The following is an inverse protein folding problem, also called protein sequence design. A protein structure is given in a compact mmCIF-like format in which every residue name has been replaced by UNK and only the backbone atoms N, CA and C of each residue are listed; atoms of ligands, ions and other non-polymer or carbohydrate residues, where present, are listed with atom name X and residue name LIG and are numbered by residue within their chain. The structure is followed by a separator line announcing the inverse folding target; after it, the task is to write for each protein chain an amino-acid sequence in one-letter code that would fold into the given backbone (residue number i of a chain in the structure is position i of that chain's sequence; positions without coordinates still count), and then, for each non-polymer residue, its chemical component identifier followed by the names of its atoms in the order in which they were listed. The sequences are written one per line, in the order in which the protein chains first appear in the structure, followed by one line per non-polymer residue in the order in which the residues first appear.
data_IF_257665165322
#
_entry.id   IF_257665165322
#
_cell.length_a   1.000
_cell.length_b   1.000
_cell.length_c   1.000
_cell.angle_alpha   90.00
_cell.angle_beta   90.00
_cell.angle_gamma   90.00
#
_symmetry.space_group_name_H-M   'P 1'
#
loop_
_entity.id
_entity.type
_entity.pdbx_description
1 polymer ?
#
# COMPACT_ATOMS: atom_id res chain seq x y z
N UNK A 1 -15.34 -6.83 1.98
CA UNK A 1 -14.20 -7.05 0.95
C UNK A 1 -14.53 -7.71 -0.63
N UNK A 2 -15.11 -8.84 -0.23
CA UNK A 2 -15.26 -9.72 -1.45
C UNK A 2 -15.65 -8.71 -2.91
N UNK A 3 -16.87 -7.88 -2.79
CA UNK A 3 -17.38 -6.86 -3.68
C UNK A 3 -16.24 -5.70 -4.18
N UNK A 4 -15.08 -5.59 -3.38
CA UNK A 4 -14.16 -4.53 -3.36
C UNK A 4 -12.62 -5.76 -4.10
N UNK A 5 -12.52 -6.48 -3.69
CA UNK A 5 -11.93 -7.36 -4.67
C UNK A 5 -12.15 -7.52 -6.10
N UNK A 6 -13.43 -8.14 -5.58
CA UNK A 6 -13.88 -7.92 -7.56
C UNK A 6 -13.45 -6.73 -8.57
N UNK A 7 -13.61 -5.82 -8.02
CA UNK A 7 -14.12 -4.44 -8.62
C UNK A 7 -12.23 -4.34 -8.90
N UNK A 8 -11.68 -4.17 -7.92
CA UNK A 8 -9.66 -3.91 -7.85
C UNK A 8 -9.36 -4.28 -9.01
N UNK A 9 -10.17 -6.33 -8.61
CA UNK A 9 -9.18 -6.91 -9.94
C UNK A 9 -9.66 -6.19 -11.28
N UNK A 10 -10.95 -5.45 -11.52
CA UNK A 10 -11.37 -5.75 -12.65
C UNK A 10 -10.50 -4.09 -13.41
N UNK A 11 -9.97 -2.90 -12.01
CA UNK A 11 -9.86 -1.53 -12.54
C UNK A 11 -8.37 -1.88 -12.66
N UNK A 12 -8.11 -2.76 -11.62
CA UNK A 12 -6.38 -3.04 -12.32
C UNK A 12 -6.58 -3.55 -13.94
N UNK A 13 -6.80 -4.31 -14.26
CA UNK A 13 -6.77 -4.81 -15.21
C UNK A 13 -7.32 -3.92 -16.47
N UNK A 14 -7.60 -3.23 -16.44
CA UNK A 14 -8.13 -1.80 -17.07
C UNK A 14 -6.61 -0.84 -17.20
N UNK A 15 -6.02 -0.67 -16.10
CA UNK A 15 -4.57 0.00 -15.89
C UNK A 15 -3.84 -0.71 -16.77
N UNK A 16 -3.97 -1.78 -16.38
CA UNK A 16 -2.87 -2.99 -17.23
C UNK A 16 -3.06 -2.57 -18.61
N UNK A 17 -4.61 -2.82 -19.11
CA UNK A 17 -4.43 -2.87 -20.55
C UNK A 17 -4.06 -0.84 -21.00
N UNK A 18 -4.30 -0.43 -20.39
CA UNK A 18 -3.89 1.22 -20.64
C UNK A 18 -3.10 1.27 -20.84
N UNK A 19 -1.65 0.96 -20.53
CA UNK A 19 -0.17 1.19 -20.53
C UNK A 19 0.32 1.19 -21.55
N UNK A 20 -0.49 0.79 -22.70
CA UNK A 20 -0.14 0.41 -24.60
C UNK A 20 -1.64 0.14 -25.16
N UNK A 21 -2.59 1.53 -25.19
CA UNK A 21 -4.18 1.88 -25.39
C UNK A 21 -3.27 2.59 -26.96
N UNK A 22 -2.90 3.16 -26.68
CA UNK A 22 -2.52 4.14 -28.28
C UNK A 22 -0.92 3.34 -28.87
N UNK A 23 -1.29 2.77 -30.36
CA UNK A 23 0.02 2.17 -30.86
C UNK A 23 1.30 2.91 -30.87
N UNK A 24 2.31 2.08 -30.40
CA UNK A 24 3.96 2.84 -30.25
C UNK A 24 3.87 3.63 -29.35
N UNK A 25 2.98 3.84 -28.50
CA UNK A 25 3.29 4.68 -27.28
C UNK A 25 3.12 3.87 -25.93
N UNK A 26 3.93 4.10 -24.63
CA UNK A 26 3.51 3.58 -23.49
C UNK A 26 3.52 4.64 -22.59
N UNK A 27 2.62 4.61 -21.62
CA UNK A 27 2.57 5.94 -20.37
C UNK A 27 3.15 4.64 -19.20
N UNK A 28 4.08 5.27 -19.01
CA UNK A 28 5.14 4.66 -18.15
C UNK A 28 4.84 5.15 -16.56
N UNK A 29 4.18 6.29 -16.77
CA UNK A 29 3.26 6.78 -15.32
C UNK A 29 1.93 7.06 -15.03
N UNK A 30 1.56 7.16 -14.29
CA UNK A 30 0.13 7.23 -13.97
C UNK A 30 -0.33 8.65 -14.04
N UNK A 31 0.24 9.78 -14.16
CA UNK A 31 -0.11 10.75 -14.53
C UNK A 31 0.08 11.16 -16.10
N UNK A 32 0.93 10.74 -16.79
CA UNK A 32 1.19 10.78 -17.93
C UNK A 32 -0.22 9.96 -19.12
N UNK A 33 -0.62 8.91 -17.87
CA UNK A 33 -2.17 8.74 -18.98
C UNK A 33 -3.25 9.33 -18.23
N UNK A 34 -3.27 10.36 -16.88
CA UNK A 34 -4.13 11.21 -16.80
C UNK A 34 -4.25 12.33 -17.78
N UNK A 35 -3.19 12.63 -17.85
CA UNK A 35 -2.38 13.59 -19.20
C UNK A 35 -3.25 13.35 -20.25
N UNK A 36 -3.07 12.56 -20.99
CA UNK A 36 -4.09 11.87 -22.13
C UNK A 36 -5.28 11.99 -22.19
N UNK A 37 -5.89 11.10 -20.68
CA UNK A 37 -7.35 11.31 -20.73
C UNK A 37 -8.06 12.71 -20.59
N UNK A 38 -7.68 13.79 -19.76
CA UNK A 38 -8.15 14.29 -19.52
C UNK A 38 -7.17 15.61 -19.89
N UNK A 39 -6.22 15.80 -20.34
CA UNK A 39 -5.58 17.01 -21.24
C UNK A 39 -3.94 17.26 -20.31
N UNK A 40 -3.40 18.16 -20.75
CA UNK A 40 -2.03 18.14 -19.82
C UNK A 40 -1.71 18.71 -18.47
N UNK A 41 -2.86 19.83 -19.05
CA UNK A 41 -3.45 20.46 -17.33
C UNK A 41 -4.20 19.69 -16.15
N UNK A 42 -5.04 19.54 -16.49
CA UNK A 42 -6.03 18.79 -15.85
C UNK A 42 -5.55 17.37 -15.42
N UNK A 43 -5.29 16.38 -16.43
CA UNK A 43 -4.55 15.22 -15.84
C UNK A 43 -3.90 15.10 -14.67
N UNK A 44 -2.72 16.27 -15.16
CA UNK A 44 -1.85 16.49 -13.55
C UNK A 44 -2.62 17.26 -12.15
N UNK A 45 -3.66 18.04 -12.67
CA UNK A 45 -4.37 18.27 -11.10
C UNK A 45 -5.05 16.84 -10.59
N UNK A 46 -5.74 16.35 -11.32
CA UNK A 46 -6.38 14.91 -10.89
C UNK A 46 -5.64 14.21 -10.34
N UNK A 47 -4.72 13.50 -11.32
CA UNK A 47 -4.16 12.23 -11.03
C UNK A 47 -2.98 12.39 -9.96
N UNK A 48 -1.56 13.74 -10.18
CA UNK A 48 -0.97 13.69 -9.64
C UNK A 48 -0.77 13.90 -7.90
N UNK A 49 -1.89 14.56 -7.07
CA UNK A 49 -2.04 14.73 -6.00
C UNK A 49 -2.71 13.74 -5.16
N UNK A 50 -3.52 12.39 -5.97
CA UNK A 50 -4.12 11.64 -5.32
C UNK A 50 -2.89 10.58 -5.15
N UNK A 51 -2.36 10.55 -5.95
CA UNK A 51 -1.47 9.47 -6.53
C UNK A 51 -0.27 9.83 -4.92
N UNK A 52 0.18 11.05 -4.89
CA UNK A 52 1.35 11.42 -3.80
C UNK A 52 0.30 10.87 -2.66
N UNK A 53 -0.84 11.73 -2.69
CA UNK A 53 -1.58 11.31 -0.83
C UNK A 53 -1.74 9.97 -0.98
N UNK A 54 -1.60 8.54 -1.70
CA UNK A 54 -1.72 7.37 -1.48
C UNK A 54 -0.61 6.82 -1.28
N UNK A 55 0.18 7.18 -1.87
CA UNK A 55 2.12 6.74 -1.69
C UNK A 55 2.58 7.25 -0.43
N UNK A 56 2.59 8.69 -0.23
CA UNK A 56 2.67 9.19 1.01
C UNK A 56 1.98 8.76 2.45
N UNK A 57 0.75 8.41 1.92
CA UNK A 57 -0.06 7.78 3.39
C UNK A 57 0.41 6.33 3.52
N UNK A 58 0.72 5.64 2.49
CA UNK A 58 1.32 4.45 2.89
C UNK A 58 2.75 4.01 4.10
N UNK A 59 3.27 4.88 3.32
CA UNK A 59 4.93 5.45 4.09
C UNK A 59 4.62 5.27 5.68
N UNK A 60 3.81 6.81 5.43
CA UNK A 60 3.32 6.85 7.09
C UNK A 60 2.99 6.12 7.54
N UNK A 61 1.85 5.15 6.91
CA UNK A 61 0.75 3.78 8.41
C UNK A 61 1.82 2.72 7.73
N UNK A 62 2.80 2.67 7.01
CA UNK A 62 3.94 1.41 7.29
C UNK A 62 5.33 1.68 8.55
N UNK A 63 5.46 3.23 8.55
CA UNK A 63 6.38 2.97 9.95
C UNK A 63 5.48 3.23 11.22
N UNK A 64 3.95 3.49 11.03
CA UNK A 64 3.53 3.30 12.33
C UNK A 64 3.50 1.75 12.62
N UNK A 65 3.00 0.82 11.46
CA UNK A 65 2.70 -0.69 11.44
C UNK A 65 4.08 -1.24 12.16
N UNK A 66 4.80 -0.70 11.52
CA UNK A 66 7.04 -1.27 11.29
C UNK A 66 7.20 -0.96 12.89
N UNK A 67 7.22 0.00 13.57
CA UNK A 67 7.08 0.57 15.14
C UNK A 67 5.87 -0.22 15.85
N UNK A 68 4.90 -0.21 15.36
CA UNK A 68 3.82 -1.32 16.36
C UNK A 68 4.28 -2.55 16.36
N UNK A 69 4.65 -3.14 15.36
CA UNK A 69 5.45 -4.66 15.27
C UNK A 69 7.06 -4.96 16.05
N UNK A 70 7.59 -3.71 16.02
CA UNK A 70 9.03 -3.96 16.81
C UNK A 70 8.30 -4.14 18.30
N UNK A 71 7.72 -3.20 18.87
CA UNK A 71 7.34 -2.74 19.86
C UNK A 71 6.65 -4.21 20.39
N UNK A 72 5.93 -4.76 19.73
CA UNK A 72 4.80 -5.87 20.08
C UNK A 72 5.86 -7.27 20.12
N UNK A 73 6.62 -7.03 19.12
CA UNK A 73 7.94 -8.27 19.19
C UNK A 73 8.77 -7.84 21.04
N UNK A 74 9.47 -7.06 21.14
CA UNK A 74 10.18 -6.44 22.09
C UNK A 74 9.24 -7.14 23.47
N UNK A 75 7.71 -6.47 23.26
CA UNK A 75 6.90 -6.52 24.46
C UNK A 75 6.99 -8.54 24.67
N UNK A 76 6.17 -9.09 23.64
CA UNK A 76 6.68 -10.37 23.79
C UNK A 76 7.77 -10.82 24.45
N UNK A 77 8.92 -10.90 23.82
CA UNK A 77 9.83 -11.38 23.99
C UNK A 77 10.28 -11.17 25.54
N UNK A 78 10.24 -9.93 25.73
CA UNK A 78 10.86 -9.46 27.27
C UNK A 78 9.98 -9.97 28.01
N UNK A 79 8.67 -10.27 28.14
CA UNK A 79 7.22 -10.73 29.11
C UNK A 79 7.43 -9.98 30.24
N UNK A 80 7.76 -8.89 30.45
CA UNK A 80 7.63 -7.96 31.41
C UNK A 80 8.48 -7.61 32.44
N UNK A 81 10.03 -8.12 32.03
CA UNK A 81 11.67 -8.22 32.39
C UNK A 81 12.05 -6.57 31.80
N UNK A 82 11.41 -6.45 30.36
CA UNK A 82 12.31 -5.19 30.12
C UNK A 82 12.08 -3.86 30.64
N UNK A 83 12.38 -3.11 30.44
CA UNK A 83 12.29 -1.58 30.39
C UNK A 83 10.59 -0.84 29.47
N UNK A 84 10.31 -0.12 30.27
CA UNK A 84 8.62 0.13 28.84
C UNK A 84 9.23 1.35 28.06
N UNK A 85 9.08 0.76 26.88
CA UNK A 85 9.65 2.22 25.85
C UNK A 85 8.81 2.29 24.87
N UNK A 86 8.76 3.90 24.71
CA UNK A 86 7.51 4.78 23.98
C UNK A 86 7.41 4.47 22.61
N UNK A 87 6.59 3.98 22.15
CA UNK A 87 6.36 3.61 20.41
C UNK A 87 7.12 4.10 19.41
N UNK A 88 7.35 5.55 19.81
CA UNK A 88 7.78 6.36 19.06
C UNK A 88 9.65 6.00 18.50
N UNK A 89 10.21 6.04 19.71
CA UNK A 89 11.44 5.24 19.58
C UNK A 89 11.17 3.67 18.33
N UNK A 90 10.75 2.77 18.85
CA UNK A 90 10.51 2.00 17.87
C UNK A 90 9.87 2.09 16.43
N UNK A 91 8.92 3.46 16.32
CA UNK A 91 9.42 4.07 14.62
C UNK A 91 10.72 4.86 14.08
N UNK A 92 10.88 5.16 15.18
CA UNK A 92 12.52 5.37 15.35
C UNK A 92 13.42 4.67 14.44
N UNK A 93 13.34 3.38 15.32
CA UNK A 93 14.05 2.36 15.05
C UNK A 93 13.96 1.94 13.45
N UNK A 94 12.26 1.92 13.30
CA UNK A 94 12.19 0.84 11.98
C UNK A 94 12.69 1.85 10.73
N UNK A 95 11.88 3.52 10.93
CA UNK A 95 12.92 4.64 10.19
C UNK A 95 13.93 4.62 9.58
N UNK A 96 15.31 4.20 11.04
CA UNK A 96 16.56 3.95 10.58
C UNK A 96 16.68 3.39 9.37
N UNK A 97 16.33 2.07 9.02
CA UNK A 97 16.41 1.39 7.58
C UNK A 97 16.09 2.15 6.62
N UNK A 98 15.36 2.96 6.44
CA UNK A 98 14.40 3.56 4.85
C UNK A 98 15.58 4.75 4.67
N UNK A 99 16.43 5.35 5.78
CA UNK A 99 17.21 6.13 5.17
C UNK A 99 18.40 5.85 4.60
N UNK A 100 18.79 4.44 4.45
CA UNK A 100 19.84 3.84 3.94
C UNK A 100 19.06 3.28 2.43
N UNK A 101 17.89 2.81 2.47
CA UNK A 101 17.42 1.82 1.94
C UNK A 101 16.84 2.96 0.86
N UNK A 102 16.16 3.95 0.93
CA UNK A 102 15.81 5.15 0.05
C UNK A 102 16.86 5.76 -0.95
N UNK A 103 18.71 5.28 -0.67
CA UNK A 103 19.57 5.45 -2.02
C UNK A 103 19.69 4.69 -2.18
N UNK A 104 18.40 3.53 -2.79
CA UNK A 104 18.71 2.69 -3.90
C UNK A 104 18.14 2.97 -4.97
N UNK A 105 18.60 3.44 -6.41
CA UNK A 105 18.24 3.76 -7.71
C UNK A 105 16.92 3.69 -8.56
N UNK A 106 16.52 2.40 -7.83
CA UNK A 106 15.33 2.39 -8.69
C UNK A 106 14.24 0.74 -8.29
N UNK A 107 13.36 0.85 -8.96
CA UNK A 107 12.93 -1.00 -8.83
C UNK A 107 13.13 -2.18 -9.12
N UNK A 108 14.45 -1.87 -9.94
CA UNK A 108 15.41 -2.87 -10.02
C UNK A 108 16.18 -3.09 -9.18
N UNK A 109 16.78 -2.40 -8.65
CA UNK A 109 17.76 -2.57 -7.34
C UNK A 109 16.85 -2.69 -5.99
N UNK A 110 15.95 -2.85 -5.68
CA UNK A 110 15.06 -3.15 -4.91
C UNK A 110 14.38 -4.66 -5.15
N UNK A 111 14.47 -5.33 -5.62
CA UNK A 111 13.68 -6.56 -6.40
C UNK A 111 13.90 -7.61 -5.79
N UNK A 112 14.90 -7.46 -4.83
CA UNK A 112 15.31 -9.23 -3.58
C UNK A 112 14.55 -9.00 -2.15
N UNK A 113 14.68 -7.52 -2.00
CA UNK A 113 13.72 -6.74 -0.99
C UNK A 113 12.39 -7.03 -1.15
N UNK A 114 11.95 -6.56 -1.99
CA UNK A 114 10.33 -6.67 -2.63
C UNK A 114 10.00 -7.89 -2.47
N UNK A 115 10.73 -9.36 -3.02
CA UNK A 115 10.53 -10.65 -2.80
C UNK A 115 10.82 -11.21 -1.36
N UNK A 116 11.57 -10.76 -1.17
CA UNK A 116 11.57 -11.07 0.78
C UNK A 116 10.54 -10.38 1.32
N UNK A 117 9.95 -9.57 0.58
CA UNK A 117 8.74 -8.74 1.55
C UNK A 117 7.21 -9.58 1.00
N UNK A 118 7.40 -9.72 -0.30
CA UNK A 118 6.24 -10.70 -0.35
C UNK A 118 6.15 -12.02 0.14
N UNK A 119 7.17 -12.77 0.00
CA UNK A 119 7.45 -14.32 1.37
C UNK A 119 7.07 -13.87 2.28
N UNK A 120 7.93 -12.81 3.39
CA UNK A 120 7.18 -12.39 4.74
C UNK A 120 5.59 -12.21 5.18
N UNK A 121 5.11 -11.68 4.15
CA UNK A 121 3.34 -11.19 4.08
C UNK A 121 2.77 -12.49 3.67
N UNK A 122 3.23 -13.23 2.55
CA UNK A 122 2.57 -14.93 2.59
C UNK A 122 2.30 -15.45 4.53
N UNK A 123 3.49 -15.61 4.85
CA UNK A 123 4.06 -16.12 5.95
C UNK A 123 3.25 -15.07 7.34
N UNK A 124 3.04 -14.12 7.33
CA UNK A 124 2.78 -14.03 8.54
C UNK A 124 1.04 -13.82 8.34
N UNK A 125 0.31 -13.73 7.27
CA UNK A 125 -0.70 -13.68 7.28
C UNK A 125 -1.31 -15.22 7.15
N UNK A 126 -0.31 -16.29 6.89
CA UNK A 126 -1.13 -17.35 7.29
C UNK A 126 -0.92 -18.02 8.92
N UNK A 127 0.58 -17.16 9.19
CA UNK A 127 0.37 -17.23 10.55
C UNK A 127 -0.90 -16.90 11.47
N UNK A 128 -1.34 -15.71 11.22
CA UNK A 128 -2.40 -14.55 11.23
C UNK A 128 -3.92 -15.47 11.51
N UNK A 129 -4.17 -15.83 10.29
CA UNK A 129 -5.14 -16.35 10.00
C UNK A 129 -5.65 -18.15 10.87
N UNK A 130 -3.78 -18.55 10.73
CA UNK A 130 -3.99 -20.44 10.89
C UNK A 130 -4.26 -19.88 12.70
N UNK A 131 -2.94 -19.35 13.34
CA UNK A 131 -3.14 -19.28 14.56
C UNK A 131 -4.68 -18.61 15.39
N UNK A 132 -5.35 -17.85 14.33
CA UNK A 132 -7.05 -17.46 15.03
C UNK A 132 -7.64 -18.62 14.88
N UNK A 133 -7.29 -19.47 13.64
CA UNK A 133 -8.25 -20.93 13.31
C UNK A 133 -8.02 -22.12 14.72
N UNK A 134 -6.87 -21.84 15.17
CA UNK A 134 -6.81 -22.81 16.36
C UNK A 134 -6.53 -22.51 17.65
N UNK A 135 -6.81 -20.62 17.25
CA UNK A 135 -7.34 -20.60 19.09
C UNK A 135 -9.06 -20.72 18.94
N UNK A 136 -9.46 -20.89 18.17
CA UNK A 136 -11.07 -20.94 17.81
C UNK A 136 -11.70 -19.80 18.10
N UNK A 137 -13.23 -19.97 18.31
CA UNK A 137 -13.89 -18.98 18.79
C UNK A 137 -13.83 -18.38 20.18
N UNK A 138 -13.01 -17.27 20.58
CA UNK A 138 -12.84 -16.86 22.22
C UNK A 138 -14.31 -17.09 22.82
N UNK A 139 -14.11 -17.36 23.74
CA UNK A 139 -15.22 -17.30 24.78
C UNK A 139 -15.92 -15.72 25.29
N UNK A 140 -17.09 -16.00 25.14
CA UNK A 140 -18.08 -15.07 25.07
C UNK A 140 -17.94 -14.13 24.06
N UNK A 141 -17.32 -14.21 22.62
CA UNK A 141 -17.02 -13.30 21.71
C UNK A 141 -18.44 -12.80 21.42
N UNK A 142 -18.54 -11.30 21.33
CA UNK A 142 -19.63 -10.34 20.79
C UNK A 142 -19.13 -9.99 19.49
N UNK A 143 -20.70 -10.08 18.68
CA UNK A 143 -20.37 -9.37 17.16
C UNK A 143 -21.44 -7.98 17.19
N UNK A 144 -22.01 -7.29 17.91
CA UNK A 144 -22.58 -6.58 18.25
C UNK A 144 -21.68 -5.21 17.82
N UNK A 145 -22.23 -4.20 17.04
CA UNK A 145 -21.18 -2.58 16.97
C UNK A 145 -20.65 -2.25 17.85
N UNK A 146 -19.51 -2.20 17.78
CA UNK A 146 -18.37 -1.62 18.90
C UNK A 146 -19.16 -0.14 19.31
N UNK A 147 -19.82 0.87 18.52
CA UNK A 147 -20.71 2.34 18.80
C UNK A 147 -21.75 1.96 19.23
N UNK A 148 -22.06 2.75 20.55
CA UNK A 148 -23.46 2.77 21.16
C UNK A 148 -24.40 3.58 20.43
N UNK A 149 -23.69 4.97 19.47
CA UNK A 149 -24.64 6.25 19.20
C UNK A 149 -24.71 5.69 17.66
N UNK A 150 -25.85 6.18 17.63
CA UNK A 150 -26.23 6.33 15.91
C UNK A 150 -24.69 6.62 15.32
N UNK A 151 -24.21 8.02 15.88
CA UNK A 151 -23.19 8.38 14.88
C UNK A 151 -21.96 7.58 14.77
N UNK A 152 -21.51 7.06 15.90
CA UNK A 152 -20.60 6.07 15.86
C UNK A 152 -20.78 4.76 14.91
N UNK A 153 -21.67 4.57 15.17
CA UNK A 153 -22.20 3.29 14.37
C UNK A 153 -21.70 3.76 12.47
N UNK A 154 -22.38 5.12 12.14
CA UNK A 154 -22.53 5.43 11.40
C UNK A 154 -21.03 5.73 10.86
N UNK A 155 -19.72 6.54 11.66
CA UNK A 155 -18.48 6.69 11.34
C UNK A 155 -17.73 5.62 11.18
N UNK A 156 -18.11 4.21 12.09
CA UNK A 156 -17.26 3.34 12.31
C UNK A 156 -17.82 2.08 10.74
N UNK A 157 -19.00 2.48 10.16
CA UNK A 157 -19.12 1.69 8.77
C UNK A 157 -18.23 2.12 7.93
N UNK A 158 -18.63 4.29 8.05
CA UNK A 158 -17.77 4.89 6.86
C UNK A 158 -16.39 4.56 6.93
N UNK A 159 -15.48 4.55 8.21
CA UNK A 159 -14.33 3.85 8.59
C UNK A 159 -13.92 2.47 7.76
N UNK A 160 -14.62 1.71 8.22
CA UNK A 160 -14.68 0.43 7.72
C UNK A 160 -14.65 0.29 6.12
N UNK A 161 -15.52 0.87 5.20
CA UNK A 161 -15.61 1.18 3.95
C UNK A 161 -13.66 1.46 3.61
N UNK A 162 -13.66 2.47 4.30
CA UNK A 162 -11.90 3.18 4.35
C UNK A 162 -11.27 1.88 4.25
N UNK A 163 -11.28 0.98 5.68
CA UNK A 163 -10.29 0.61 5.62
C UNK A 163 -9.94 -1.21 4.85
N UNK A 164 -11.30 -1.07 4.35
CA UNK A 164 -11.76 -2.41 2.63
C UNK A 164 -10.69 -1.50 1.09
N UNK A 165 -11.43 -0.16 1.51
CA UNK A 165 -10.68 0.60 0.53
C UNK A 165 -9.36 0.32 0.20
N UNK A 166 -8.64 0.57 1.38
CA UNK A 166 -7.49 0.92 1.59
C UNK A 166 -6.42 -0.48 1.08
N UNK A 167 -7.57 -1.62 1.95
CA UNK A 167 -6.33 -3.22 1.55
C UNK A 167 -5.87 -3.29 0.29
N UNK A 168 -6.84 -2.81 -0.99
CA UNK A 168 -6.30 -3.31 -2.20
C UNK A 168 -5.89 -2.10 -3.27
N UNK A 169 -4.41 -2.08 -2.63
CA UNK A 169 -3.61 -0.94 -3.12
C UNK A 169 -2.86 -1.13 -4.49
N UNK A 170 -2.46 -0.58 -5.00
CA UNK A 170 -1.39 -0.91 -6.52
C UNK A 170 -1.24 -0.36 -7.39
N UNK A 171 -2.80 0.42 -7.75
CA UNK A 171 -3.38 0.71 -8.79
C UNK A 171 -2.65 2.16 -8.98
N UNK A 172 -2.14 3.26 -8.06
CA UNK A 172 -0.95 4.28 -8.10
C UNK A 172 0.16 3.86 -8.55
N UNK A 173 0.92 2.39 -8.66
CA UNK A 173 2.27 2.20 -9.17
C UNK A 173 2.20 1.20 -9.91
N UNK A 174 1.15 0.32 -10.77
CA UNK A 174 1.01 -0.76 -11.45
C UNK A 174 1.76 -0.49 -12.80
N UNK A 175 1.70 1.02 -13.00
CA UNK A 175 2.32 1.64 -14.86
C UNK A 175 3.51 1.53 -14.44
N UNK A 176 4.36 2.14 -13.47
CA UNK A 176 5.47 2.24 -13.07
C UNK A 176 6.59 0.63 -13.21
N UNK A 177 5.14 0.09 -12.04
CA UNK A 177 5.94 -1.27 -12.62
C UNK A 177 5.73 -1.72 -13.59
N UNK A 178 5.18 -1.83 -14.26
CA UNK A 178 4.57 -2.22 -15.77
C UNK A 178 5.87 -1.97 -16.54
N UNK A 179 6.18 -0.44 -16.67
CA UNK A 179 7.08 0.06 -17.48
C UNK A 179 8.40 -0.72 -16.94
N UNK A 180 9.16 -1.38 -16.05
CA UNK A 180 10.00 -2.36 -16.17
C UNK A 180 10.15 -3.80 -17.32
N UNK A 181 9.28 -4.31 -17.47
CA UNK A 181 8.97 -5.25 -18.45
C UNK A 181 8.98 -4.78 -19.48
N UNK A 182 10.18 -5.46 -20.19
CA UNK A 182 10.33 -5.60 -21.68
C UNK A 182 9.20 -5.22 -22.82
N UNK A 183 8.75 -4.47 -23.88
CA UNK A 183 7.70 -4.83 -24.92
C UNK A 183 8.31 -4.18 -26.19
N UNK A 184 7.59 -4.85 -26.54
CA UNK A 184 7.68 -4.97 -28.12
C UNK A 184 6.42 -5.06 -29.22
N UNK A 185 6.27 -4.80 -30.58
CA UNK A 185 5.12 -5.36 -30.93
C UNK A 185 4.45 -5.91 -30.57
N UNK A 186 5.86 -7.62 -31.08
CA UNK A 186 4.80 -8.98 -31.05
C UNK A 186 4.63 -9.26 -29.61
N UNK A 187 5.25 -8.40 -28.74
CA UNK A 187 5.14 -8.95 -27.25
C UNK A 187 4.73 -8.02 -26.35
N UNK A 188 3.58 -7.18 -26.38
CA UNK A 188 3.34 -6.06 -25.38
C UNK A 188 3.35 -6.68 -23.67
N UNK A 189 4.15 -5.69 -22.82
CA UNK A 189 4.00 -5.55 -21.58
C UNK A 189 2.93 -5.84 -20.83
N UNK A 190 1.24 -5.80 -21.44
CA UNK A 190 0.11 -6.30 -20.80
C UNK A 190 0.04 -7.63 -20.44
N UNK A 191 0.85 -8.54 -21.29
CA UNK A 191 0.37 -9.49 -21.25
C UNK A 191 0.73 -10.51 -19.99
N UNK A 192 2.61 -10.53 -19.79
CA UNK A 192 3.08 -10.71 -18.50
C UNK A 192 2.90 -9.85 -17.71
N UNK A 193 2.37 -8.47 -17.20
CA UNK A 193 2.07 -8.15 -16.25
C UNK A 193 0.79 -8.26 -16.04
N UNK A 194 -0.15 -8.82 -16.98
CA UNK A 194 -1.73 -9.05 -16.63
C UNK A 194 -1.68 -10.70 -15.48
N UNK A 195 -0.29 -11.52 -16.24
CA UNK A 195 -0.36 -12.46 -15.45
C UNK A 195 0.01 -12.01 -13.98
N UNK A 196 0.90 -11.67 -14.11
CA UNK A 196 1.45 -11.27 -12.51
C UNK A 196 0.40 -10.31 -11.79
N UNK A 197 -0.50 -10.19 -12.08
CA UNK A 197 -1.61 -9.41 -11.68
C UNK A 197 -2.57 -10.27 -10.86
N UNK A 198 -3.04 -11.07 -11.79
CA UNK A 198 -3.89 -12.33 -11.65
C UNK A 198 -3.21 -12.98 -10.69
N UNK A 199 -2.10 -13.28 -10.69
CA UNK A 199 -1.39 -14.05 -9.59
C UNK A 199 -1.30 -13.72 -8.11
N UNK A 200 -1.11 -12.23 -8.38
CA UNK A 200 -0.93 -11.55 -7.39
C UNK A 200 -2.30 -11.92 -6.67
N UNK A 201 -3.71 -11.32 -7.09
CA UNK A 201 -4.85 -11.36 -6.53
C UNK A 201 -4.95 -12.72 -5.91
N UNK A 202 -4.98 -13.28 -6.75
CA UNK A 202 -5.33 -14.96 -5.97
C UNK A 202 -4.71 -14.62 -4.63
N UNK A 203 -3.30 -14.89 -4.75
CA UNK A 203 -2.37 -14.52 -3.28
C UNK A 203 -3.33 -13.53 -2.15
N UNK A 204 -3.46 -12.33 -2.84
CA UNK A 204 -4.11 -11.29 -1.69
C UNK A 204 -5.43 -12.03 -1.30
N UNK A 205 -6.43 -12.38 -2.25
CA UNK A 205 -7.72 -13.10 -1.42
C UNK A 205 -7.30 -14.59 -0.52
N UNK A 206 -6.05 -14.97 -1.04
CA UNK A 206 -6.02 -16.18 -0.10
C UNK A 206 -5.38 -15.59 1.40
N UNK A 207 -4.52 -14.10 1.65
CA UNK A 207 -4.11 -13.83 2.46
C UNK A 207 -5.16 -12.75 3.33
N UNK A 208 -6.17 -11.98 2.42
CA UNK A 208 -6.98 -11.03 3.22
C UNK A 208 -8.08 -11.84 3.85
N UNK A 209 -8.42 -12.40 3.06
CA UNK A 209 -10.27 -13.12 3.17
C UNK A 209 -9.96 -14.31 4.57
N UNK A 210 -9.00 -15.08 4.68
CA UNK A 210 -9.00 -15.82 5.77
C UNK A 210 -9.01 -14.77 7.03
N UNK A 211 -7.97 -14.04 7.41
CA UNK A 211 -7.48 -13.06 8.20
C UNK A 211 -8.77 -12.05 8.46
N UNK A 212 -9.26 -11.39 7.52
CA UNK A 212 -10.87 -10.91 7.95
C UNK A 212 -11.73 -11.91 8.43
N UNK A 213 -12.33 -13.13 7.76
CA UNK A 213 -13.23 -13.89 8.19
C UNK A 213 -13.32 -14.62 9.34
N UNK A 214 -11.92 -15.40 9.15
CA UNK A 214 -11.92 -16.26 10.01
C UNK A 214 -11.23 -15.62 11.71
N UNK A 215 -10.64 -14.33 11.43
CA UNK A 215 -10.27 -13.75 12.04
C UNK A 215 -11.36 -12.92 13.03
N UNK A 216 -12.30 -12.32 12.48
CA UNK A 216 -13.51 -11.67 12.80
C UNK A 216 -14.33 -12.82 14.01
N UNK A 217 -14.60 -13.90 13.50
CA UNK A 217 -15.27 -15.55 13.68
C UNK A 217 -14.40 -15.30 15.06
N UNK A 218 -13.10 -15.58 15.03
CA UNK A 218 -12.12 -15.72 16.38
C UNK A 218 -12.53 -14.43 17.33
N UNK A 219 -12.60 -13.78 17.06
CA UNK A 219 -12.63 -12.61 18.41
C UNK A 219 -13.58 -11.32 18.05
N UNK A 220 -14.35 -11.23 17.31
CA UNK A 220 -15.91 -10.36 17.16
C UNK A 220 -15.13 -8.80 16.71
N UNK A 221 -16.31 -8.09 17.79
CA UNK A 221 -15.65 -7.03 17.75
C UNK A 221 -14.69 -6.73 19.12
N UNK A 222 -14.03 -7.60 19.73
CA UNK A 222 -12.84 -7.50 20.27
C UNK A 222 -11.68 -7.76 19.56
N UNK A 223 -11.47 -7.41 18.55
CA UNK A 223 -9.91 -8.12 17.35
C UNK A 223 -9.92 -6.36 17.24
N UNK A 224 -8.44 -6.41 17.58
CA UNK A 224 -7.48 -5.04 17.65
C UNK A 224 -7.22 -4.78 16.19
N UNK A 225 -7.09 -3.47 15.67
CA UNK A 225 -6.86 -3.16 13.72
C UNK A 225 -5.70 -3.59 13.47
N UNK A 226 -4.76 -4.47 14.07
CA UNK A 226 -3.90 -5.35 13.65
C UNK A 226 -4.21 -6.83 14.57
N UNK A 227 -4.56 -7.71 13.82
CA UNK A 227 -5.07 -8.87 14.54
C UNK A 227 -3.85 -9.24 15.33
N UNK A 228 -2.58 -9.72 14.51
CA UNK A 228 -1.00 -10.09 15.25
C UNK A 228 -0.85 -9.16 16.44
N UNK A 229 -1.62 -8.01 17.21
CA UNK A 229 -1.77 -7.66 18.37
C UNK A 229 -3.00 -8.16 19.36
N UNK A 230 -3.68 -8.41 18.74
CA UNK A 230 -4.48 -9.63 19.18
C UNK A 230 -4.41 -10.67 20.32
N UNK A 231 -3.39 -11.48 18.75
CA UNK A 231 -3.02 -12.83 19.38
C UNK A 231 -1.42 -12.82 20.36
N UNK A 232 -1.39 -13.62 21.41
CA UNK A 232 -0.22 -13.27 22.27
C UNK A 232 0.15 -15.00 22.77
N UNK A 233 -0.37 -16.16 22.29
CA UNK A 233 0.40 -17.32 22.57
C UNK A 233 0.18 -18.01 20.57
N UNK A 234 1.01 -19.15 20.80
CA UNK A 234 2.11 -19.25 21.66
C UNK A 234 3.74 -18.23 21.52
N UNK A 235 4.41 -17.61 22.44
CA UNK A 235 4.89 -16.29 22.47
C UNK A 235 5.18 -15.83 21.14
N UNK A 236 6.80 -16.84 20.98
CA UNK A 236 7.80 -16.93 19.93
C UNK A 236 7.02 -16.86 18.64
N UNK A 237 5.92 -17.55 17.89
CA UNK A 237 4.91 -17.33 16.74
C UNK A 237 4.61 -16.02 16.57
N UNK A 238 3.98 -15.66 17.59
CA UNK A 238 3.62 -13.91 17.72
C UNK A 238 4.81 -12.57 17.71
N UNK A 239 6.05 -13.51 18.18
CA UNK A 239 7.14 -12.40 18.11
C UNK A 239 7.94 -12.82 16.49
N UNK A 240 8.03 -13.80 16.02
CA UNK A 240 8.18 -14.43 14.78
C UNK A 240 7.42 -13.54 13.33
N UNK A 241 6.08 -13.48 13.90
CA UNK A 241 5.27 -13.12 12.90
C UNK A 241 4.98 -11.44 12.78
N UNK A 242 5.06 -10.70 14.05
CA UNK A 242 5.55 -9.42 13.99
C UNK A 242 6.91 -8.81 13.41
N UNK A 243 8.37 -9.66 13.43
CA UNK A 243 9.16 -9.54 12.68
C UNK A 243 9.16 -9.78 10.91
N UNK A 244 8.38 -10.85 11.06
CA UNK A 244 7.99 -10.83 9.50
C UNK A 244 7.14 -9.81 8.63
N UNK A 245 6.57 -8.77 9.36
CA UNK A 245 5.48 -7.85 9.01
C UNK A 245 6.83 -6.66 9.03
N UNK A 246 7.36 -6.50 9.67
CA UNK A 246 8.70 -5.43 10.02
C UNK A 246 9.38 -5.96 8.37
N UNK A 247 9.94 -6.93 8.05
CA UNK A 247 11.04 -6.96 6.75
C UNK A 247 9.45 -7.00 5.74
N UNK A 248 8.55 -7.18 5.73
CA UNK A 248 7.60 -6.86 5.15
C UNK A 248 7.42 -5.63 4.49
N UNK A 249 7.30 -4.73 5.12
CA UNK A 249 6.87 -3.23 5.39
C UNK A 249 8.22 -2.81 5.07
N UNK A 250 9.57 -3.02 5.27
CA UNK A 250 10.58 -2.85 4.65
C UNK A 250 11.10 -2.89 3.32
N UNK A 251 10.16 -3.19 2.73
CA UNK A 251 10.35 -3.63 1.35
C UNK A 251 9.42 -2.89 0.64
N UNK A 252 7.61 -3.06 1.52
CA UNK A 252 6.78 -2.33 0.96
C UNK A 252 6.86 -1.03 0.83
N UNK A 253 7.54 -0.52 1.45
CA UNK A 253 7.44 1.60 1.66
C UNK A 253 8.77 1.61 0.66
N UNK A 254 9.81 0.74 0.07
CA UNK A 254 10.27 1.02 -1.46
C UNK A 254 9.42 1.35 -2.23
N UNK A 255 8.87 0.31 -2.58
CA UNK A 255 7.28 0.27 -3.84
C UNK A 255 7.31 1.55 -3.91
N UNK A 256 6.88 2.10 -2.85
CA UNK A 256 5.58 3.37 -2.68
C UNK A 256 6.50 4.57 -2.72
N UNK A 257 7.66 4.64 -2.17
CA UNK A 257 8.86 5.79 -1.86
C UNK A 257 9.43 5.85 -3.49
N UNK A 258 9.23 5.02 -4.59
CA UNK A 258 10.61 5.29 -6.03
C UNK A 258 9.67 5.90 -6.69
N UNK A 259 8.08 5.78 -6.64
CA UNK A 259 7.69 6.83 -7.35
C UNK A 259 7.71 8.44 -6.83
N UNK A 260 7.40 8.94 -5.35
CA UNK A 260 7.30 9.74 -4.98
C UNK A 260 8.99 10.76 -5.58
N UNK A 261 10.09 9.98 -4.98
CA UNK A 261 11.24 10.23 -5.38
C UNK A 261 11.47 10.74 -6.75
N UNK A 262 11.01 9.56 -7.74
CA UNK A 262 11.03 10.43 -9.26
C UNK A 262 10.69 11.15 -9.33
N UNK A 263 9.25 11.84 -8.99
CA UNK A 263 8.41 12.83 -8.70
C UNK A 263 9.07 14.16 -8.22
N UNK A 264 9.46 13.70 -7.29
CA UNK A 264 10.34 15.41 -6.40
C UNK A 264 11.85 15.44 -7.21
N UNK A 265 12.30 14.71 -7.82
CA UNK A 265 14.15 14.86 -8.40
C UNK A 265 13.50 15.55 -9.75
N UNK A 266 12.54 14.67 -10.54
CA UNK A 266 12.21 15.37 -11.43
C UNK A 266 11.58 16.86 -11.51
N UNK A 267 10.92 17.21 -10.61
CA UNK A 267 10.32 18.53 -10.21
C UNK A 267 11.52 19.82 -9.86
N UNK A 268 12.43 18.97 -8.91
CA UNK A 268 13.82 19.78 -8.73
C UNK A 268 14.65 20.19 -9.79
N UNK A 269 14.72 19.02 -10.42
CA UNK A 269 15.92 18.89 -11.81
C UNK A 269 15.03 20.20 -13.01
N UNK A 270 14.13 19.67 -13.50
CA UNK A 270 13.24 20.22 -14.50
C UNK A 270 12.97 21.42 -14.24
N UNK A 271 12.32 21.89 -12.82
CA UNK A 271 11.22 22.86 -12.75
C UNK A 271 12.14 24.01 -11.99
N UNK A 272 12.99 23.55 -11.09
CA UNK A 272 13.87 24.37 -10.36
C UNK A 272 15.19 24.36 -10.78
N UNK A 273 15.36 24.20 -11.86
CA UNK A 273 16.75 23.89 -12.16
C UNK A 273 18.30 23.13 -11.30
N UNK A 274 17.85 22.43 -10.27
CA UNK A 274 19.21 21.60 -9.47
C UNK A 274 19.35 20.57 -10.25
N UNK A 275 20.94 21.21 -10.39
CA UNK A 275 21.59 19.90 -10.77
C UNK A 275 21.84 18.22 -10.30
N UNK A 276 21.31 17.35 -11.54
CA UNK A 276 21.05 15.71 -11.22
C UNK A 276 22.38 15.35 -10.39
N UNK A 277 22.17 14.71 -9.30
CA UNK A 277 23.05 13.86 -8.62
C UNK A 277 23.20 13.28 -7.55
N UNK A 278 24.21 12.63 -7.29
CA UNK A 278 24.13 11.66 -5.65
C UNK A 278 23.39 12.99 -4.56
N UNK A 279 24.01 13.87 -4.44
CA UNK A 279 23.85 15.16 -3.39
C UNK A 279 22.42 15.17 -3.53
N UNK A 280 21.65 15.77 -4.58
CA UNK A 280 20.42 16.12 -4.74
C UNK A 280 19.40 14.98 -4.29
N UNK A 281 19.57 13.44 -4.44
CA UNK A 281 19.70 12.37 -4.38
C UNK A 281 19.33 11.76 -2.80
N UNK A 282 20.96 11.87 -2.19
CA UNK A 282 20.63 12.15 -0.69
C UNK A 282 19.86 12.82 0.26
N UNK A 283 19.99 14.09 0.09
CA UNK A 283 18.98 15.27 0.61
C UNK A 283 17.84 14.96 0.04
N UNK A 284 16.85 14.52 -0.95
CA UNK A 284 15.46 14.85 -1.38
C UNK A 284 14.79 13.63 -0.71
N UNK A 285 15.29 12.59 -0.71
CA UNK A 285 15.33 11.06 0.19
C UNK A 285 15.22 11.16 1.57
N UNK A 286 16.23 11.45 1.77
CA UNK A 286 16.57 11.84 3.24
C UNK A 286 14.91 12.58 4.22
N UNK A 287 15.19 13.83 3.45
CA UNK A 287 13.84 14.77 3.53
C UNK A 287 12.84 14.33 3.74
N UNK A 288 12.26 13.43 2.05
CA UNK A 288 11.24 12.60 2.40
C UNK A 288 10.92 11.59 3.38
N UNK A 289 11.71 10.55 3.39
CA UNK A 289 11.63 9.51 5.02
C UNK A 289 12.05 9.96 6.40
N UNK A 290 12.37 11.62 6.48
CA UNK A 290 12.50 12.17 8.10
C UNK A 290 10.94 12.66 7.95
N UNK A 291 10.30 13.42 7.19
CA UNK A 291 8.62 13.40 6.77
C UNK A 291 8.24 12.84 7.08
N UNK A 292 7.95 11.18 6.69
CA UNK A 292 7.60 10.47 6.95
C UNK A 292 7.20 9.91 8.22
N UNK A 293 8.67 9.69 8.92
CA UNK A 293 8.95 9.40 10.06
C UNK A 293 8.13 10.05 11.26
N UNK A 294 8.63 11.71 10.71
CA UNK A 294 7.93 12.88 11.53
C UNK A 294 6.16 12.78 11.82
N UNK A 295 5.65 12.72 11.16
CA UNK A 295 4.11 12.55 10.20
C UNK A 295 3.72 11.05 11.39
N UNK A 296 4.34 9.80 11.17
CA UNK A 296 4.09 8.38 11.95
C UNK A 296 4.48 8.67 13.47
N UNK A 297 5.14 9.58 14.00
CA UNK A 297 5.35 9.66 15.26
C UNK A 297 4.42 10.44 15.82
N UNK A 298 4.27 12.09 15.15
CA UNK A 298 2.91 12.83 15.63
C UNK A 298 1.42 11.75 15.73
N UNK A 299 1.36 11.15 14.69
CA UNK A 299 -0.16 10.63 14.56
C UNK A 299 0.15 9.02 14.31
N UNK A 300 0.57 8.53 15.61
CA UNK A 300 0.32 6.49 15.13
C UNK A 300 -1.16 5.71 15.76
N UNK A 301 -1.98 6.23 15.20
CA UNK A 301 -3.21 5.86 14.83
C UNK A 301 -3.47 5.00 13.84
N UNK A 302 -3.00 4.01 13.67
CA UNK A 302 -2.93 2.46 12.87
C UNK A 302 -4.58 2.82 12.05
N UNK A 303 -5.97 2.47 12.81
CA UNK A 303 -6.86 2.11 12.11
C UNK A 303 -7.50 3.41 11.60
N UNK A 304 -7.74 4.47 12.13
CA UNK A 304 -7.59 5.64 11.77
C UNK A 304 -7.29 6.39 10.48
N UNK A 305 -5.93 6.17 10.82
CA UNK A 305 -5.29 6.76 9.21
C UNK A 305 -5.59 5.72 8.29
N UNK A 306 -5.84 3.84 8.29
CA UNK A 306 -6.07 3.76 7.15
C UNK A 306 -7.55 3.89 6.72
N UNK A 307 -8.89 3.92 7.75
CA UNK A 307 -10.09 4.83 7.40
C UNK A 307 -10.12 5.90 6.58
N UNK A 308 -9.49 6.27 6.92
CA UNK A 308 -9.55 8.08 6.65
C UNK A 308 -8.54 7.89 5.09
N UNK A 309 -7.42 7.04 4.81
CA UNK A 309 -6.40 7.71 3.71
C UNK A 309 -7.40 6.80 2.67
N UNK A 310 -7.83 5.33 3.02
CA UNK A 310 -8.77 4.78 2.48
C UNK A 310 -9.82 5.48 1.70
N UNK A 311 -10.77 6.24 2.52
CA UNK A 311 -11.89 7.02 1.65
C UNK A 311 -11.26 8.18 1.03
N UNK A 312 -9.94 8.85 1.65
CA UNK A 312 -9.91 10.07 1.23
C UNK A 312 -9.04 9.47 -0.27
N UNK A 313 -8.37 8.50 -0.63
CA UNK A 313 -7.16 8.83 -1.59
C UNK A 313 -7.21 7.49 -2.28
N UNK A 314 -7.63 6.37 -1.82
CA UNK A 314 -7.38 5.16 -2.35
C UNK A 314 -8.94 4.74 -2.77
N UNK A 315 -9.69 5.29 -2.45
CA UNK A 315 -11.60 4.90 -2.85
C UNK A 315 -11.47 5.75 -4.51
N UNK A 316 -10.73 6.79 -4.54
CA UNK A 316 -10.67 7.53 -5.85
C UNK A 316 -9.29 6.89 -7.05
N UNK A 317 -8.52 6.57 -6.44
CA UNK A 317 -7.36 6.08 -7.27
C UNK A 317 -7.79 5.06 -7.86
N UNK A 318 -8.39 3.78 -6.97
CA UNK A 318 -8.43 2.31 -7.40
C UNK A 318 -9.76 2.46 -8.03
N UNK A 319 -10.70 2.77 -7.77
CA UNK A 319 -12.12 3.18 -8.12
C UNK A 319 -12.83 3.47 -9.36
N UNK A 320 -12.88 4.96 -9.43
CA UNK A 320 -12.84 5.93 -10.29
C UNK A 320 -12.20 6.60 -11.17
N UNK A 321 -11.00 6.82 -10.77
CA UNK A 321 -9.94 7.53 -11.42
C UNK A 321 -10.00 6.67 -13.00
N UNK A 322 -9.47 5.50 -12.65
CA UNK A 322 -8.79 4.01 -13.61
C UNK A 322 -10.37 4.23 -14.48
N UNK A 323 -11.49 4.07 -14.27
CA UNK A 323 -12.52 4.15 -14.88
C UNK A 323 -12.76 5.17 -15.79
N UNK A 324 -12.44 6.32 -15.52
CA UNK A 324 -12.70 7.75 -16.32
C UNK A 324 -11.83 7.95 -16.98
N UNK A 325 -10.26 7.24 -16.72
CA UNK A 325 -9.70 7.21 -18.00
C UNK A 325 -9.52 6.53 -18.96
N UNK A 326 -10.01 5.49 -18.70
CA UNK A 326 -10.96 4.34 -19.89
C UNK A 326 -11.30 5.13 -20.61
N UNK A 327 -12.61 5.26 -20.21
CA UNK A 327 -13.40 6.28 -21.04
C UNK A 327 -13.50 6.65 -22.00
N UNK A 328 -12.99 8.06 -21.28
CA UNK A 328 -12.05 9.14 -22.52
C UNK A 328 -11.28 8.98 -23.34
N UNK A 329 -9.92 8.00 -22.71
CA UNK A 329 -9.48 7.79 -23.84
C UNK A 329 -9.89 5.97 -25.09
N UNK A 330 -10.97 5.67 -24.42
CA UNK A 330 -11.42 5.14 -25.64
C UNK A 330 -12.05 5.90 -26.28
N UNK A 331 -12.63 6.90 -26.43
CA UNK A 331 -13.83 8.02 -26.78
C UNK A 331 -12.39 8.87 -27.78
N UNK A 332 -11.05 8.86 -27.40
CA UNK A 332 -10.37 9.83 -28.27
C UNK A 332 -9.62 8.97 -29.28
N UNK A 333 -9.53 7.66 -29.15
CA UNK A 333 -8.91 6.82 -29.89
C UNK A 333 -10.00 5.98 -31.14
N UNK A 334 -11.48 6.56 -30.76
CA UNK A 334 -12.31 6.46 -31.52
C UNK A 334 -12.59 7.29 -32.48
N UNK A 335 -12.57 8.73 -32.04
CA UNK A 335 -12.47 9.89 -32.87
C UNK A 335 -11.53 10.24 -33.80
N UNK A 336 -10.42 9.69 -33.51
CA UNK A 336 -9.19 9.41 -34.14
C UNK A 336 -9.45 8.32 -35.88
N UNK A 337 -9.99 7.43 -35.47
CA UNK A 337 -10.02 6.56 -36.29
C UNK A 337 -10.58 7.21 -37.73
N UNK A 338 -11.45 8.32 -37.14
CA UNK A 338 -12.71 8.28 -38.04
C UNK A 338 -12.70 9.96 -38.91
N UNK A 339 -10.98 10.40 -38.59
CA UNK A 339 -10.46 11.82 -38.98
C UNK A 339 -9.56 11.65 -39.93
#
# INVERSE_FOLDING_TARGET
MTLSWIITVYTLWQMVEMHEIVPGKRFDRYHELGQHAFGDKLGLWIVVPQQLVVEVSLNIVYMVTGGNSLKKFHDVICDGKCKDIKLTYFIMIFASVHFVLSQLPNFNSISGISLAAAVMSLSYSTIAWGASLDKGRAENVDYSLRASTTAGQVFGFLGGLGDVAFSYSGHNVVLEIQATIPSTPGNPSKKPMWKGVVVAYIIIAACYMPVAFIGYWAFGNSVDDNILITLNKPKWLIAMANMMVVVHLIGSYQIYAMPVFDMMETFLVRKLEFAPGIMLRLITRTIYVAFTMFVGMTFPFFGGLIGFFGGLAFAPTTYFVSIFIRHLSSQQIYTQSFS
#
